data_IF_078694380718
#
_entry.id   IF_078694380718
#
_cell.length_a   1.000
_cell.length_b   1.000
_cell.length_c   1.000
_cell.angle_alpha   90.00
_cell.angle_beta   90.00
_cell.angle_gamma   90.00
#
_symmetry.space_group_name_H-M   'P 1'
#
loop_
_entity.id
_entity.type
_entity.pdbx_description
1 polymer ?
#
# COMPACT_ATOMS: atom_id res chain seq x y z
N UNK A 1 2.71 -30.04 27.51
CA UNK A 1 4.64 -29.79 27.49
C UNK A 1 4.55 -28.85 26.61
N UNK A 2 5.08 -27.49 27.20
CA UNK A 2 5.16 -26.15 26.27
C UNK A 2 6.17 -26.34 25.98
N UNK A 3 6.15 -26.07 24.04
CA UNK A 3 7.71 -26.18 24.01
C UNK A 3 8.23 -24.40 23.84
N UNK A 4 9.20 -24.83 24.64
CA UNK A 4 10.14 -23.80 24.69
C UNK A 4 10.28 -22.87 23.69
N UNK A 5 10.37 -21.46 23.51
CA UNK A 5 10.32 -21.02 22.14
C UNK A 5 11.88 -21.60 21.80
N UNK A 6 12.11 -22.18 20.36
CA UNK A 6 13.24 -22.32 19.76
C UNK A 6 13.90 -20.91 19.70
N UNK A 7 14.92 -20.96 20.43
CA UNK A 7 16.43 -20.07 19.65
C UNK A 7 16.25 -19.68 18.40
N UNK A 8 16.35 -17.92 18.54
CA UNK A 8 16.05 -17.61 16.63
C UNK A 8 16.82 -17.96 15.98
N UNK A 9 16.82 -17.80 14.89
CA UNK A 9 17.34 -19.03 13.74
C UNK A 9 18.31 -18.34 13.44
N UNK A 10 18.26 -16.65 13.25
CA UNK A 10 19.65 -16.05 13.26
C UNK A 10 19.85 -15.25 14.39
N UNK A 11 20.96 -15.76 14.91
CA UNK A 11 20.73 -15.31 16.33
C UNK A 11 21.76 -13.20 16.60
N UNK A 12 22.22 -12.92 15.37
CA UNK A 12 23.06 -12.12 15.47
C UNK A 12 22.47 -11.08 14.02
N UNK A 13 22.56 -9.60 14.31
CA UNK A 13 22.37 -8.87 13.46
C UNK A 13 22.78 -8.67 12.54
N UNK A 14 24.08 -9.34 11.86
CA UNK A 14 25.09 -8.82 10.95
C UNK A 14 25.29 -10.45 10.17
N UNK A 15 24.22 -11.51 10.52
CA UNK A 15 24.86 -12.40 9.41
C UNK A 15 23.45 -12.74 8.87
N UNK A 16 22.54 -11.44 8.52
CA UNK A 16 21.67 -11.55 7.25
C UNK A 16 21.33 -11.88 5.72
N UNK A 17 22.54 -11.84 5.39
CA UNK A 17 22.83 -12.12 4.13
C UNK A 17 23.62 -13.86 3.56
N UNK A 18 22.58 -14.53 3.15
CA UNK A 18 22.70 -15.57 2.89
C UNK A 18 22.09 -15.83 0.95
N UNK A 19 23.08 -16.61 0.56
CA UNK A 19 22.06 -16.83 -0.85
C UNK A 19 21.16 -17.67 -0.87
N UNK A 20 20.13 -17.32 -1.53
CA UNK A 20 18.51 -17.56 -1.20
C UNK A 20 18.63 -18.83 -0.99
N UNK A 21 19.44 -19.68 -1.92
CA UNK A 21 18.63 -21.19 -1.67
C UNK A 21 19.55 -21.99 -0.69
N UNK A 22 20.51 -21.61 0.03
CA UNK A 22 21.59 -22.02 0.80
C UNK A 22 20.99 -21.25 2.43
N UNK A 23 19.90 -20.33 2.18
CA UNK A 23 19.31 -19.81 3.21
C UNK A 23 18.78 -20.72 4.60
N UNK A 24 19.76 -20.60 5.86
CA UNK A 24 18.96 -21.03 6.54
C UNK A 24 17.19 -21.63 6.89
N UNK A 25 16.26 -20.42 6.12
CA UNK A 25 15.36 -20.40 6.74
C UNK A 25 14.13 -20.93 5.50
N UNK A 26 13.04 -21.97 5.68
CA UNK A 26 12.63 -22.82 4.59
C UNK A 26 12.03 -21.79 3.75
N UNK A 27 11.17 -20.73 4.32
CA UNK A 27 10.53 -20.08 3.45
C UNK A 27 11.16 -18.94 2.30
N UNK A 28 12.52 -18.31 2.72
CA UNK A 28 13.72 -17.93 1.85
C UNK A 28 13.88 -18.91 0.65
N UNK A 29 14.16 -20.39 0.96
CA UNK A 29 14.16 -21.31 0.40
C UNK A 29 13.46 -21.35 -1.05
N UNK A 30 11.95 -21.32 -0.74
CA UNK A 30 10.90 -21.60 -1.61
C UNK A 30 11.11 -20.36 -2.29
N UNK A 31 11.00 -19.15 -1.57
CA UNK A 31 11.37 -17.93 -2.45
C UNK A 31 12.47 -18.08 -3.91
N UNK A 32 13.74 -18.73 -3.50
CA UNK A 32 14.60 -18.61 -4.41
C UNK A 32 14.20 -19.70 -5.11
N UNK A 33 12.87 -21.06 -5.17
CA UNK A 33 12.51 -22.18 -6.06
C UNK A 33 11.78 -21.32 -7.19
N UNK A 34 10.56 -20.41 -6.28
CA UNK A 34 9.73 -19.46 -7.55
C UNK A 34 10.14 -18.85 -8.42
N UNK A 35 11.51 -18.43 -7.87
CA UNK A 35 12.60 -17.28 -8.85
C UNK A 35 13.16 -18.05 -9.61
N UNK A 36 13.89 -19.07 -9.15
CA UNK A 36 14.29 -20.32 -10.27
C UNK A 36 13.19 -21.08 -11.32
N UNK A 37 11.93 -21.22 -10.75
CA UNK A 37 10.93 -21.84 -11.51
C UNK A 37 10.32 -20.19 -12.82
N UNK A 38 9.70 -19.17 -12.37
CA UNK A 38 8.89 -18.28 -12.53
C UNK A 38 10.02 -16.92 -13.55
N UNK A 39 11.19 -16.97 -13.11
CA UNK A 39 11.83 -15.67 -13.67
C UNK A 39 12.78 -16.21 -14.66
N UNK A 40 13.56 -15.56 -15.59
CA UNK A 40 14.29 -15.99 -16.58
C UNK A 40 15.52 -14.87 -16.63
N UNK A 41 16.70 -15.34 -17.75
CA UNK A 41 17.75 -14.67 -17.92
C UNK A 41 17.33 -13.23 -18.65
N UNK A 42 17.95 -12.49 -17.90
CA UNK A 42 17.77 -11.16 -19.28
C UNK A 42 19.19 -11.33 -20.09
N UNK A 43 19.94 -11.98 -20.30
CA UNK A 43 21.04 -12.05 -20.76
C UNK A 43 20.29 -13.36 -22.46
N UNK A 44 19.71 -14.13 -22.04
CA UNK A 44 18.66 -15.10 -22.79
C UNK A 44 18.02 -14.39 -23.40
N UNK A 45 16.65 -13.38 -22.40
CA UNK A 45 16.01 -12.89 -23.02
C UNK A 45 16.09 -11.74 -24.25
N UNK A 46 17.11 -11.16 -23.99
CA UNK A 46 17.90 -10.34 -24.89
C UNK A 46 17.96 -10.59 -26.27
N UNK A 47 19.08 -11.58 -26.00
CA UNK A 47 19.63 -12.66 -27.55
C UNK A 47 18.32 -12.60 -28.30
N UNK A 48 17.39 -13.39 -27.46
CA UNK A 48 16.22 -13.96 -28.24
C UNK A 48 15.41 -13.24 -28.83
N UNK A 49 15.47 -11.63 -28.76
CA UNK A 49 14.37 -10.89 -28.85
C UNK A 49 12.99 -11.46 -28.12
N UNK A 50 13.57 -11.83 -26.78
CA UNK A 50 12.16 -12.06 -26.11
C UNK A 50 11.73 -13.18 -26.52
N UNK A 51 11.88 -14.10 -27.17
CA UNK A 51 11.49 -16.01 -27.46
C UNK A 51 11.95 -16.50 -26.48
N UNK A 52 12.91 -16.58 -26.37
CA UNK A 52 13.67 -17.77 -25.26
C UNK A 52 13.51 -16.97 -23.61
N UNK A 53 13.21 -17.92 -22.84
CA UNK A 53 13.03 -18.12 -21.64
C UNK A 53 13.69 -18.63 -20.44
N UNK A 54 15.33 -18.50 -20.60
CA UNK A 54 15.82 -19.15 -19.71
C UNK A 54 15.98 -19.29 -18.05
N UNK A 55 15.72 -20.25 -17.00
CA UNK A 55 15.49 -19.98 -16.07
C UNK A 55 16.73 -19.18 -15.20
N UNK A 56 16.95 -18.92 -14.17
CA UNK A 56 18.13 -17.97 -13.74
C UNK A 56 18.40 -19.95 -12.91
N UNK A 57 19.82 -19.80 -12.85
CA UNK A 57 20.57 -21.09 -12.29
C UNK A 57 21.56 -20.58 -11.32
N UNK A 58 22.13 -19.36 -11.06
CA UNK A 58 23.75 -19.00 -10.91
C UNK A 58 23.19 -17.50 -10.19
N UNK A 59 23.16 -18.12 -8.68
CA UNK A 59 23.34 -17.01 -7.74
C UNK A 59 24.22 -15.71 -7.92
N UNK A 60 23.75 -14.82 -7.26
CA UNK A 60 24.85 -13.36 -7.64
C UNK A 60 25.52 -13.22 -6.45
N UNK A 61 26.97 -13.61 -6.29
CA UNK A 61 27.47 -13.60 -4.94
C UNK A 61 27.37 -12.23 -3.99
N UNK A 62 26.70 -10.84 -4.48
CA UNK A 62 26.33 -9.73 -4.12
C UNK A 62 25.41 -9.57 -3.53
N UNK A 63 24.15 -9.88 -4.04
CA UNK A 63 22.71 -10.03 -3.85
C UNK A 63 22.31 -11.13 -3.26
N UNK A 64 22.84 -12.27 -3.54
CA UNK A 64 22.24 -13.83 -3.22
C UNK A 64 21.07 -14.23 -4.45
N UNK A 65 20.36 -13.53 -5.18
CA UNK A 65 19.32 -13.77 -5.99
C UNK A 65 19.72 -14.58 -6.56
N UNK A 66 19.14 -15.58 -7.48
CA UNK A 66 19.15 -16.62 -8.84
C UNK A 66 18.83 -15.14 -9.83
N UNK A 67 19.78 -14.68 -10.48
CA UNK A 67 19.33 -13.84 -11.40
C UNK A 67 20.04 -13.82 -12.65
N UNK A 68 20.73 -15.09 -13.31
CA UNK A 68 21.34 -15.45 -14.72
C UNK A 68 21.18 -16.78 -14.41
N UNK A 69 21.36 -17.69 -15.77
CA UNK A 69 21.07 -18.78 -15.81
C UNK A 69 22.88 -19.65 -15.82
N UNK A 70 23.57 -18.63 -16.10
CA UNK A 70 25.38 -19.04 -15.90
C UNK A 70 25.99 -17.48 -15.39
N UNK A 71 27.15 -17.97 -14.56
CA UNK A 71 27.95 -17.34 -14.65
C UNK A 71 28.81 -16.01 -15.80
N UNK A 72 28.71 -16.52 -16.96
CA UNK A 72 29.49 -15.86 -17.94
C UNK A 72 27.90 -15.58 -18.32
N UNK A 73 26.59 -15.51 -18.46
CA UNK A 73 25.64 -14.34 -18.61
C UNK A 73 26.06 -12.84 -17.24
N UNK A 74 25.92 -13.46 -16.52
CA UNK A 74 26.03 -12.42 -14.89
C UNK A 74 27.16 -11.75 -15.89
N UNK A 75 28.62 -12.78 -15.74
CA UNK A 75 29.40 -11.46 -16.00
C UNK A 75 29.32 -10.31 -17.51
N UNK A 76 28.56 -10.91 -17.86
CA UNK A 76 28.29 -10.13 -19.62
C UNK A 76 27.04 -8.86 -19.28
N UNK A 77 26.16 -8.94 -18.19
CA UNK A 77 25.13 -8.45 -17.64
C UNK A 77 25.58 -7.12 -16.92
N UNK A 78 27.14 -7.05 -16.27
CA UNK A 78 27.41 -6.55 -15.09
C UNK A 78 27.13 -5.31 -14.58
N UNK A 79 26.95 -4.23 -16.28
CA UNK A 79 26.56 -2.81 -15.79
C UNK A 79 24.98 -3.01 -15.50
N UNK A 80 24.03 -3.47 -16.13
CA UNK A 80 22.43 -3.57 -16.00
C UNK A 80 22.28 -4.10 -14.91
N UNK A 81 23.00 -5.26 -14.21
CA UNK A 81 22.72 -6.10 -13.00
C UNK A 81 23.36 -4.73 -11.68
N UNK A 82 24.03 -4.29 -11.98
CA UNK A 82 24.96 -3.25 -11.14
C UNK A 82 24.20 -2.39 -10.30
N UNK A 83 23.26 -1.83 -11.43
CA UNK A 83 21.90 -1.05 -11.12
C UNK A 83 20.70 -1.87 -10.13
N UNK A 84 20.81 -3.29 -10.31
CA UNK A 84 19.50 -3.04 -9.45
C UNK A 84 19.94 -4.43 -8.27
N UNK A 85 21.68 -4.48 -8.14
CA UNK A 85 21.84 -5.82 -7.03
C UNK A 85 21.91 -5.09 -5.52
N UNK A 86 21.85 -3.64 -5.41
CA UNK A 86 21.91 -3.01 -4.03
C UNK A 86 20.53 -3.40 -3.45
N UNK A 87 19.24 -2.86 -4.40
CA UNK A 87 17.80 -3.46 -4.30
C UNK A 87 17.53 -5.01 -3.75
N UNK A 88 18.33 -5.69 -4.55
CA UNK A 88 18.05 -7.28 -4.46
C UNK A 88 18.93 -7.76 -3.01
N UNK A 89 20.30 -7.29 -2.67
CA UNK A 89 20.46 -7.19 -1.27
C UNK A 89 20.07 -6.75 -0.61
N UNK A 90 19.14 -5.83 -0.47
CA UNK A 90 18.35 -5.11 0.40
C UNK A 90 17.13 -6.19 0.62
N UNK A 91 16.85 -6.23 -0.42
CA UNK A 91 15.40 -7.77 -0.43
C UNK A 91 15.53 -8.99 0.80
N UNK A 92 17.15 -9.38 0.15
CA UNK A 92 17.54 -10.68 1.05
C UNK A 92 17.97 -10.17 2.39
N UNK A 93 18.42 -9.70 2.95
CA UNK A 93 18.19 -9.19 4.23
C UNK A 93 17.67 -8.95 4.75
N UNK A 94 16.46 -8.35 4.31
CA UNK A 94 14.76 -7.70 4.46
C UNK A 94 14.14 -8.74 5.33
N UNK A 95 14.05 -10.32 3.71
CA UNK A 95 13.84 -11.38 4.56
C UNK A 95 14.32 -11.93 5.41
N UNK A 96 15.51 -12.08 5.66
CA UNK A 96 16.39 -12.71 6.57
C UNK A 96 15.83 -11.91 7.71
N UNK A 97 16.24 -10.72 8.22
CA UNK A 97 16.09 -9.96 9.08
C UNK A 97 14.26 -10.56 9.69
N UNK A 98 13.31 -10.50 8.95
CA UNK A 98 12.16 -10.24 9.44
C UNK A 98 11.68 -11.48 9.79
N UNK A 99 12.50 -12.86 9.29
CA UNK A 99 12.77 -14.23 9.33
C UNK A 99 13.25 -14.73 10.32
N UNK A 100 14.45 -13.58 10.96
CA UNK A 100 15.16 -14.59 12.09
C UNK A 100 14.94 -14.79 13.45
N UNK A 101 13.52 -14.77 13.65
CA UNK A 101 13.17 -14.68 14.92
C UNK A 101 13.49 -13.37 16.24
N UNK A 102 14.22 -12.34 15.45
CA UNK A 102 14.59 -11.00 16.67
C UNK A 102 13.40 -10.18 16.79
N UNK A 103 13.24 -9.81 18.56
CA UNK A 103 12.39 -8.64 18.92
C UNK A 103 12.56 -7.96 17.71
N UNK A 104 11.36 -7.28 17.47
CA UNK A 104 10.92 -5.85 16.17
C UNK A 104 10.34 -4.77 17.39
N UNK A 105 11.09 -3.78 18.11
CA UNK A 105 11.20 -2.91 18.89
C UNK A 105 10.51 -1.56 17.69
N UNK A 106 10.70 -1.44 16.80
CA UNK A 106 10.79 -0.93 15.80
C UNK A 106 8.64 -1.24 15.36
N UNK A 107 8.20 -1.99 15.74
CA UNK A 107 6.88 -2.32 15.44
C UNK A 107 6.13 -2.41 16.61
N UNK A 108 6.59 -1.45 17.72
CA UNK A 108 5.51 -0.86 18.96
C UNK A 108 5.21 0.61 18.41
N UNK A 109 3.81 0.48 17.82
CA UNK A 109 3.39 2.08 17.40
C UNK A 109 2.79 2.57 18.44
N UNK A 110 3.20 4.01 18.84
CA UNK A 110 2.40 4.91 19.47
C UNK A 110 1.26 4.66 19.50
N UNK A 111 0.25 5.25 20.64
CA UNK A 111 -0.92 5.36 20.83
C UNK A 111 -1.63 6.63 20.32
N UNK A 112 -2.83 6.91 20.67
CA UNK A 112 -3.74 7.90 20.26
C UNK A 112 -3.08 9.41 20.72
N UNK A 113 -3.19 9.90 19.70
CA UNK A 113 -2.40 11.54 19.76
C UNK A 113 -3.44 12.42 20.35
N UNK A 114 -2.86 13.69 21.20
CA UNK A 114 -3.49 14.39 21.90
C UNK A 114 -4.14 15.40 20.59
N UNK A 115 -5.33 16.11 20.51
CA UNK A 115 -5.60 17.07 19.61
C UNK A 115 -4.93 18.15 19.72
N UNK A 116 -4.47 18.57 20.29
CA UNK A 116 -3.36 19.80 20.09
C UNK A 116 -2.19 19.42 19.84
N UNK A 117 -1.46 18.20 19.37
CA UNK A 117 -0.12 18.05 19.52
C UNK A 117 0.12 18.15 17.89
N UNK A 118 1.42 19.40 17.33
CA UNK A 118 1.11 19.04 15.94
C UNK A 118 1.57 18.09 14.89
N UNK A 119 0.66 17.39 14.24
CA UNK A 119 1.73 16.56 12.94
C UNK A 119 2.04 17.18 11.51
N UNK A 120 3.33 16.32 11.69
CA UNK A 120 4.05 17.25 10.38
C UNK A 120 4.08 15.91 9.28
N UNK A 121 3.63 16.30 7.88
CA UNK A 121 3.52 15.24 6.96
C UNK A 121 4.11 15.39 6.01
N UNK A 122 5.55 16.66 5.92
CA UNK A 122 6.03 17.01 4.96
C UNK A 122 7.30 15.53 4.33
N UNK A 123 7.57 14.65 5.29
CA UNK A 123 8.15 13.19 5.21
C UNK A 123 8.02 12.05 5.71
N UNK A 124 8.34 10.71 5.95
CA UNK A 124 8.61 9.88 6.92
C UNK A 124 9.26 10.11 7.57
N UNK A 125 10.28 10.97 7.96
CA UNK A 125 11.10 11.13 9.20
C UNK A 125 10.04 12.46 10.03
N UNK A 126 9.93 13.41 9.68
CA UNK A 126 8.94 14.20 10.26
C UNK A 126 7.83 13.90 10.44
N UNK A 127 7.11 12.92 9.98
CA UNK A 127 6.08 12.21 10.46
C UNK A 127 6.49 11.34 12.04
N UNK A 128 7.57 10.32 11.85
CA UNK A 128 7.41 9.52 12.69
C UNK A 128 8.07 10.32 14.35
N UNK A 129 9.20 11.25 13.90
CA UNK A 129 9.74 12.49 15.00
C UNK A 129 8.21 12.85 15.91
N UNK A 130 7.33 13.28 14.83
CA UNK A 130 5.65 14.25 15.62
C UNK A 130 5.20 13.17 16.19
N UNK A 131 4.77 11.89 15.24
CA UNK A 131 4.05 10.80 16.28
C UNK A 131 5.08 9.88 17.35
N UNK A 132 6.29 10.58 17.78
CA UNK A 132 6.87 9.89 18.69
C UNK A 132 6.94 8.38 18.33
N UNK A 133 7.06 8.00 16.93
CA UNK A 133 7.98 7.16 16.88
C UNK A 133 9.50 6.36 17.74
N UNK A 134 9.27 4.67 18.34
CA UNK A 134 10.27 4.55 18.12
C UNK A 134 11.18 4.87 17.60
N UNK A 135 12.87 5.65 17.80
CA UNK A 135 14.13 5.70 17.00
C UNK A 135 14.49 4.73 16.10
N UNK A 136 14.26 5.04 15.04
CA UNK A 136 14.29 4.15 13.86
C UNK A 136 16.07 4.18 13.52
N UNK A 137 16.95 3.16 14.17
CA UNK A 137 18.10 3.18 13.66
C UNK A 137 18.87 3.05 12.34
N UNK A 138 18.01 2.64 11.35
CA UNK A 138 18.43 1.85 9.80
C UNK A 138 17.18 2.14 9.26
N UNK A 139 17.68 2.15 8.24
CA UNK A 139 17.11 2.40 6.81
C UNK A 139 16.27 0.92 6.67
N UNK A 140 16.57 0.00 6.99
CA UNK A 140 16.12 -1.38 7.06
C UNK A 140 15.09 -1.22 7.84
N UNK A 141 14.99 -0.91 9.38
CA UNK A 141 13.75 -0.94 10.40
C UNK A 141 13.05 0.57 9.60
N UNK A 142 13.40 1.33 9.21
CA UNK A 142 12.23 2.25 8.71
C UNK A 142 11.59 1.50 7.47
N UNK A 143 12.47 0.55 6.63
CA UNK A 143 11.67 0.02 5.51
C UNK A 143 10.59 -0.92 6.31
N UNK A 144 10.57 -1.56 7.02
CA UNK A 144 9.69 -2.60 7.71
C UNK A 144 8.50 -2.15 8.03
N UNK A 145 8.52 -0.81 8.79
CA UNK A 145 7.70 0.13 9.64
C UNK A 145 6.91 0.64 8.03
N UNK A 146 7.45 1.61 7.56
CA UNK A 146 6.79 1.95 6.05
C UNK A 146 6.02 1.37 5.47
N UNK A 147 6.84 -0.29 5.18
CA UNK A 147 5.91 -1.33 4.19
C UNK A 147 4.78 -1.21 5.16
N UNK A 148 4.29 -1.39 6.37
CA UNK A 148 3.29 -1.38 7.13
C UNK A 148 2.01 -0.04 7.41
N UNK A 149 2.43 1.04 7.55
CA UNK A 149 2.32 2.35 7.68
C UNK A 149 1.87 2.80 6.73
N UNK A 150 2.36 2.57 5.19
CA UNK A 150 2.16 3.72 3.94
C UNK A 150 0.63 3.05 3.53
N UNK A 151 -0.12 2.19 3.53
CA UNK A 151 -1.26 2.36 3.61
C UNK A 151 -2.45 3.51 4.52
N UNK A 152 -2.16 3.42 5.40
CA UNK A 152 -3.04 4.36 6.46
C UNK A 152 -2.86 5.89 6.49
N UNK A 153 -1.21 5.72 6.80
CA UNK A 153 -0.83 7.28 6.44
C UNK A 153 -1.23 7.56 5.40
N UNK A 154 -0.40 7.07 3.67
CA UNK A 154 -1.27 7.16 2.68
C UNK A 154 -3.20 8.00 2.72
N UNK A 155 -4.03 7.61 3.28
CA UNK A 155 -4.76 7.67 3.34
C UNK A 155 -4.76 9.15 4.08
N UNK A 156 -4.48 9.30 5.72
CA UNK A 156 -4.66 10.22 6.80
C UNK A 156 -3.83 10.98 6.44
N UNK A 157 -2.67 11.09 5.57
CA UNK A 157 -2.17 12.53 4.85
C UNK A 157 -2.76 13.17 3.83
N UNK A 158 -3.81 12.60 2.92
CA UNK A 158 -4.81 13.45 2.44
C UNK A 158 -6.25 14.07 3.34
N UNK A 159 -6.32 13.42 3.84
CA UNK A 159 -7.82 13.52 4.83
C UNK A 159 -7.26 14.72 5.54
N UNK A 160 -5.75 14.56 6.24
CA UNK A 160 -5.73 15.72 7.72
C UNK A 160 -5.08 16.97 6.90
N UNK A 161 -5.71 18.12 8.02
CA UNK A 161 -5.48 19.86 7.45
C UNK A 161 -4.15 19.83 7.63
N UNK A 162 -3.17 19.36 8.03
CA UNK A 162 -2.00 19.56 8.05
C UNK A 162 -1.39 18.44 6.79
N UNK A 163 -2.40 18.14 5.87
CA UNK A 163 -1.92 17.35 4.04
C UNK A 163 -0.73 18.00 3.71
N UNK A 164 -0.05 17.54 3.48
CA UNK A 164 1.98 17.73 2.24
C UNK A 164 0.85 18.15 0.83
N UNK A 165 0.23 17.42 0.36
CA UNK A 165 -0.32 18.22 -0.88
C UNK A 165 -0.70 19.23 -1.40
N UNK A 166 -0.35 20.38 -2.07
CA UNK A 166 -0.64 21.48 -2.48
C UNK A 166 -1.45 21.51 -3.40
N UNK A 167 -2.67 22.41 -3.32
CA UNK A 167 -3.66 22.81 -4.37
C UNK A 167 -2.97 23.77 -5.19
N UNK A 168 -3.44 23.62 -6.61
CA UNK A 168 -2.68 23.57 -7.95
C UNK A 168 -1.53 22.83 -8.12
N UNK A 169 -0.71 22.06 -7.51
CA UNK A 169 -0.02 21.66 -8.11
C UNK A 169 -0.20 20.30 -7.99
N UNK A 170 -0.68 19.93 -6.76
CA UNK A 170 -0.69 18.05 -6.65
C UNK A 170 -2.25 18.18 -6.91
N UNK A 171 -3.01 18.72 -6.24
CA UNK A 171 -4.44 18.97 -6.45
C UNK A 171 -5.07 19.67 -7.22
N UNK A 172 -5.96 19.45 -8.03
CA UNK A 172 -7.08 20.01 -8.72
C UNK A 172 -7.66 20.83 -7.60
N UNK A 173 -8.16 21.96 -8.81
CA UNK A 173 -9.42 22.96 -7.77
C UNK A 173 -10.62 22.51 -7.21
N UNK A 174 -11.14 20.57 -8.16
CA UNK A 174 -11.94 19.60 -7.95
C UNK A 174 -11.63 19.24 -6.62
N UNK A 175 -10.21 18.45 -7.01
CA UNK A 175 -9.98 17.95 -5.42
C UNK A 175 -9.71 18.95 -4.62
N UNK A 176 -8.81 20.22 -4.31
CA UNK A 176 -9.20 20.88 -3.37
C UNK A 176 -11.00 21.10 -3.13
N UNK A 177 -11.92 20.97 -3.31
CA UNK A 177 -13.03 21.27 -3.03
C UNK A 177 -13.39 20.42 -2.29
N UNK A 178 -13.31 19.02 -2.98
CA UNK A 178 -13.65 17.48 -2.38
C UNK A 178 -13.15 17.36 -1.19
N UNK A 179 -11.74 17.58 -0.81
CA UNK A 179 -10.96 17.53 0.56
C UNK A 179 -11.10 18.83 1.74
N UNK A 180 -11.50 19.70 1.03
CA UNK A 180 -11.78 20.76 1.66
C UNK A 180 -13.64 20.33 2.42
N UNK A 181 -14.50 19.81 1.75
CA UNK A 181 -15.68 19.20 1.75
C UNK A 181 -15.60 17.96 2.98
N UNK A 182 -14.70 16.98 3.28
CA UNK A 182 -14.71 16.13 4.15
C UNK A 182 -14.18 16.22 5.04
N UNK A 183 -12.58 17.50 5.30
CA UNK A 183 -12.13 18.19 6.20
C UNK A 183 -13.03 18.60 6.90
N UNK A 184 -13.68 19.50 6.59
CA UNK A 184 -14.93 20.18 7.40
C UNK A 184 -15.69 19.76 7.93
N UNK A 185 -16.58 18.47 7.45
CA UNK A 185 -16.75 17.36 7.92
C UNK A 185 -16.41 17.01 9.53
N UNK A 186 -14.91 16.35 8.72
CA UNK A 186 -13.94 15.90 10.24
C UNK A 186 -13.59 16.83 11.41
N UNK A 187 -13.59 18.65 10.91
CA UNK A 187 -13.43 19.03 12.09
C UNK A 187 -14.74 19.49 12.46
N UNK A 188 -15.92 19.74 12.17
CA UNK A 188 -17.16 19.64 12.47
C UNK A 188 -17.28 18.79 13.84
N UNK A 189 -16.90 17.42 13.51
CA UNK A 189 -17.01 16.17 14.58
C UNK A 189 -15.92 16.46 15.16
N UNK A 190 -14.94 17.25 15.23
CA UNK A 190 -13.79 17.46 16.32
C UNK A 190 -14.66 18.38 17.57
N UNK A 191 -15.25 19.54 16.74
CA UNK A 191 -15.81 20.54 17.57
C UNK A 191 -16.92 19.70 18.40
N UNK A 192 -17.45 19.07 18.38
CA UNK A 192 -18.91 18.52 19.15
C UNK A 192 -18.43 17.81 20.23
N UNK A 193 -18.36 18.51 20.99
CA UNK A 193 -18.06 18.56 22.73
C UNK A 193 -18.62 17.17 23.38
N UNK A 194 -18.20 16.35 24.53
CA UNK A 194 -18.36 15.50 25.14
C UNK A 194 -19.07 15.17 25.64
N UNK A 195 -20.39 16.77 26.47
CA UNK A 195 -21.46 16.55 26.75
C UNK A 195 -22.77 16.43 25.90
N UNK A 196 -22.73 16.25 24.12
CA UNK A 196 -23.79 15.86 23.55
C UNK A 196 -23.35 14.18 23.31
N UNK A 197 -23.57 13.33 24.10
CA UNK A 197 -23.48 11.71 24.37
C UNK A 197 -24.48 11.26 23.33
N UNK A 198 -25.27 12.01 22.83
CA UNK A 198 -26.67 11.89 22.20
C UNK A 198 -26.43 11.80 20.63
N UNK A 199 -25.68 12.42 20.05
CA UNK A 199 -25.32 12.57 19.20
C UNK A 199 -24.21 11.79 18.79
N UNK A 200 -24.88 10.27 17.93
CA UNK A 200 -24.36 9.28 17.48
C UNK A 200 -23.34 9.90 16.05
N UNK A 201 -21.91 9.72 16.29
CA UNK A 201 -21.75 10.51 15.37
C UNK A 201 -21.10 9.48 13.93
N UNK A 202 -21.66 10.21 12.80
CA UNK A 202 -21.40 8.69 11.50
C UNK A 202 -19.87 8.52 11.10
N UNK A 203 -19.53 7.40 11.00
CA UNK A 203 -18.21 7.32 11.02
C UNK A 203 -17.95 7.19 9.48
N UNK A 204 -16.68 8.34 9.10
CA UNK A 204 -16.27 7.93 8.20
C UNK A 204 -15.86 7.01 7.49
N UNK A 205 -16.59 6.53 6.43
CA UNK A 205 -16.14 5.31 5.54
C UNK A 205 -15.41 5.36 4.73
N UNK A 206 -14.16 4.32 4.86
CA UNK A 206 -13.55 4.38 3.58
C UNK A 206 -13.50 3.01 2.94
N UNK A 207 -13.83 3.00 1.25
CA UNK A 207 -13.79 1.59 0.77
C UNK A 207 -12.49 0.97 0.33
N UNK A 208 -11.61 -0.02 0.85
CA UNK A 208 -10.44 -0.17 0.37
C UNK A 208 -10.75 -1.44 -0.67
N UNK A 209 -10.81 -0.99 -2.11
CA UNK A 209 -11.19 -2.29 -2.99
C UNK A 209 -9.97 -2.62 -3.67
N UNK A 210 -9.75 -4.32 -4.07
CA UNK A 210 -8.98 -4.68 -4.73
C UNK A 210 -8.40 -5.13 -3.44
N UNK A 211 -8.95 -5.29 -2.09
CA UNK A 211 -8.06 -5.44 -0.93
C UNK A 211 -7.05 -6.36 -0.96
N UNK A 212 -5.57 -6.71 -0.86
CA UNK A 212 -4.74 -7.70 -0.60
C UNK A 212 -4.18 -7.57 0.47
N UNK A 213 -2.69 -7.15 0.82
CA UNK A 213 -2.09 -7.28 1.72
C UNK A 213 -2.40 -6.38 3.06
N UNK A 214 -3.42 -5.66 2.56
CA UNK A 214 -4.42 -4.69 3.69
C UNK A 214 -4.84 -5.12 4.63
N UNK A 215 -5.66 -6.01 3.66
CA UNK A 215 -6.12 -7.10 4.38
C UNK A 215 -5.45 -8.11 5.66
N UNK A 216 -4.67 -8.42 5.27
CA UNK A 216 -3.56 -8.93 6.21
C UNK A 216 -3.31 -8.32 7.30
N UNK A 217 -3.08 -6.88 7.03
CA UNK A 217 -2.23 -6.36 8.49
C UNK A 217 -3.40 -6.23 9.65
N UNK A 218 -2.77 -6.13 10.88
CA UNK A 218 -2.84 -5.82 12.00
C UNK A 218 -3.95 -5.14 12.15
N UNK A 219 -4.68 -4.96 12.79
CA UNK A 219 -5.71 -3.90 13.31
C UNK A 219 -4.86 -2.71 13.80
N UNK A 220 -3.95 -2.74 14.68
CA UNK A 220 -2.81 -1.79 15.16
C UNK A 220 -2.55 -0.73 14.32
N UNK A 221 -1.99 -1.27 13.24
CA UNK A 221 -1.39 -0.78 11.85
C UNK A 221 -2.62 -0.19 11.62
N UNK A 222 -4.20 -0.08 11.33
CA UNK A 222 -4.94 0.45 10.77
C UNK A 222 -5.23 1.74 12.12
N UNK A 223 -4.98 1.33 13.14
CA UNK A 223 -5.42 1.91 14.70
C UNK A 223 -4.46 3.39 14.31
N UNK A 224 -3.52 3.33 13.37
CA UNK A 224 -2.59 4.57 13.56
C UNK A 224 -3.24 5.60 12.50
N UNK A 225 -4.64 5.18 11.90
CA UNK A 225 -5.58 6.06 10.95
C UNK A 225 -6.10 7.24 11.74
N UNK A 226 -6.63 6.33 13.25
CA UNK A 226 -7.41 7.03 13.92
C UNK A 226 -6.98 7.32 14.99
N UNK A 227 -6.03 6.95 14.86
CA UNK A 227 -5.11 7.93 16.31
C UNK A 227 -4.28 9.47 15.77
N UNK A 228 -4.81 9.78 14.19
CA UNK A 228 -4.67 10.94 13.57
C UNK A 228 -5.85 11.81 13.83
N UNK A 229 -6.69 10.92 14.42
CA UNK A 229 -8.42 11.61 14.43
C UNK A 229 -8.98 11.62 15.96
N UNK A 230 -8.53 11.20 17.05
CA UNK A 230 -9.15 10.95 17.90
C UNK A 230 -10.63 10.87 18.15
N UNK A 231 -11.38 11.90 17.62
CA UNK A 231 -12.70 12.15 17.81
C UNK A 231 -13.59 11.73 16.72
N UNK A 232 -12.76 11.24 15.22
CA UNK A 232 -13.73 10.82 14.17
C UNK A 232 -13.54 9.33 14.30
N UNK A 233 -15.08 8.74 14.17
CA UNK A 233 -14.71 7.50 13.95
C UNK A 233 -14.80 6.89 12.25
N UNK A 234 -13.87 5.88 12.46
CA UNK A 234 -13.58 5.64 11.27
C UNK A 234 -14.18 3.76 10.76
N UNK A 235 -14.80 3.31 9.60
CA UNK A 235 -14.95 2.41 9.21
C UNK A 235 -14.66 1.90 7.94
N UNK A 236 -13.61 0.89 8.10
CA UNK A 236 -12.66 0.48 6.90
C UNK A 236 -13.60 -0.87 6.42
N UNK A 237 -13.58 -0.27 4.83
CA UNK A 237 -14.76 -1.80 4.13
C UNK A 237 -13.08 -2.25 3.23
N UNK A 238 -13.07 -3.23 3.26
CA UNK A 238 -12.03 -4.14 2.82
C UNK A 238 -12.39 -4.92 1.90
N UNK A 239 -12.47 -4.78 0.81
CA UNK A 239 -13.98 -5.48 -0.63
C UNK A 239 -12.15 -6.08 -1.42
N UNK A 240 -12.70 -7.55 -1.80
CA UNK A 240 -11.86 -8.08 -2.87
C UNK A 240 -12.20 -9.39 -2.19
N UNK A 241 -11.71 -10.10 -3.29
CA UNK A 241 -11.48 -11.92 -2.89
C UNK A 241 -10.29 -12.39 -2.39
N UNK A 242 -9.30 -11.53 -2.26
CA UNK A 242 -8.16 -11.67 -1.28
C UNK A 242 -7.80 -11.32 0.32
N UNK A 243 -9.10 -10.23 0.62
CA UNK A 243 -9.00 -9.56 1.24
C UNK A 243 -9.40 -9.98 2.74
N UNK A 244 -9.98 -11.46 3.15
CA UNK A 244 -10.13 -12.30 3.86
C UNK A 244 -8.83 -13.10 4.34
N UNK A 245 -8.19 -12.95 5.08
CA UNK A 245 -7.48 -13.76 5.33
C UNK A 245 -7.87 -15.31 5.68
N UNK A 246 -6.62 -16.46 5.50
CA UNK A 246 -6.73 -17.51 5.24
C UNK A 246 -7.13 -17.80 7.25
N UNK A 247 -8.14 -19.15 7.55
CA UNK A 247 -8.48 -18.85 8.89
C UNK A 247 -9.26 -17.74 9.48
N UNK A 248 -9.85 -16.76 8.68
CA UNK A 248 -11.13 -15.63 9.15
C UNK A 248 -12.16 -15.50 8.36
N UNK A 249 -13.18 -15.27 9.09
CA UNK A 249 -14.35 -15.38 8.37
C UNK A 249 -14.59 -13.60 8.11
N UNK A 250 -15.31 -13.42 6.67
CA UNK A 250 -16.15 -12.35 6.15
C UNK A 250 -16.64 -11.52 7.42
N UNK A 251 -16.40 -10.52 7.74
CA UNK A 251 -17.81 -9.90 8.46
C UNK A 251 -16.66 -8.14 8.90
N UNK A 252 -17.91 -7.88 10.30
CA UNK A 252 -17.56 -6.48 10.47
C UNK A 252 -16.60 -6.82 12.05
N UNK A 253 -15.76 -6.23 12.37
CA UNK A 253 -14.95 -6.22 13.65
C UNK A 253 -15.30 -4.71 14.04
N UNK A 254 -15.18 -4.40 15.60
CA UNK A 254 -15.03 -3.58 16.03
C UNK A 254 -14.25 -3.15 16.87
N UNK A 255 -12.82 -2.35 16.55
CA UNK A 255 -11.12 -2.62 17.63
C UNK A 255 -11.82 -1.46 18.25
N UNK A 256 -11.87 -0.67 18.27
CA UNK A 256 -12.00 0.63 19.34
C UNK A 256 -13.26 1.51 19.03
N UNK A 257 -13.90 2.41 19.85
CA UNK A 257 -14.19 3.30 19.83
C UNK A 257 -14.54 4.42 18.40
N UNK A 258 -12.98 4.52 17.77
CA UNK A 258 -12.82 5.03 16.43
C UNK A 258 -12.51 4.47 15.57
N UNK A 259 -12.65 3.37 15.39
CA UNK A 259 -12.40 2.28 14.69
C UNK A 259 -13.04 0.79 14.28
N UNK A 260 -13.61 0.56 13.14
CA UNK A 260 -14.21 -0.70 13.07
C UNK A 260 -13.71 -0.84 11.20
N UNK A 261 -13.92 -2.17 11.60
CA UNK A 261 -13.39 -2.96 9.75
C UNK A 261 -14.29 -3.83 9.24
N UNK A 262 -14.63 -3.66 7.71
CA UNK A 262 -15.30 -5.20 7.60
C UNK A 262 -14.56 -5.73 6.59
N UNK A 263 -14.35 -6.79 6.36
CA UNK A 263 -13.79 -7.72 5.70
C UNK A 263 -14.76 -8.39 4.48
N UNK A 264 -14.29 -8.42 3.78
CA UNK A 264 -15.65 -8.74 2.42
C UNK A 264 -14.51 -9.47 0.92
N UNK A 265 -14.80 -10.90 1.05
CA UNK A 265 -14.18 -11.87 0.02
C UNK A 265 -15.33 -11.83 -1.27
N UNK A 266 -15.49 -10.58 -1.68
CA UNK A 266 -16.70 -10.71 -2.83
C UNK A 266 -16.12 -9.18 -3.40
N UNK A 267 -16.42 -9.07 -5.08
CA UNK A 267 -16.60 -8.37 -5.72
C UNK A 267 -17.34 -6.45 -5.70
N UNK A 268 -16.95 -5.54 -5.77
CA UNK A 268 -17.41 -4.28 -5.13
C UNK A 268 -18.77 -3.95 -5.81
N UNK A 269 -18.59 -4.67 -6.83
CA UNK A 269 -20.07 -4.61 -7.35
C UNK A 269 -21.60 -5.27 -6.71
N UNK A 270 -20.91 -6.29 -6.49
CA UNK A 270 -21.72 -7.65 -5.75
C UNK A 270 -22.15 -6.67 -4.70
N UNK A 271 -21.27 -5.88 -3.49
CA UNK A 271 -21.47 -5.45 -2.37
C UNK A 271 -21.86 -3.74 -2.21
N UNK A 272 -21.80 -3.21 -3.35
CA UNK A 272 -22.21 -1.76 -3.51
C UNK A 272 -23.92 -1.51 -3.52
N UNK A 273 -24.55 -2.60 -3.26
CA UNK A 273 -26.30 -2.57 -3.13
C UNK A 273 -26.44 -2.36 -1.52
N UNK A 274 -25.76 -2.94 -0.72
CA UNK A 274 -25.64 -3.09 0.80
C UNK A 274 -24.81 -2.05 1.13
N UNK A 275 -23.84 -1.14 0.24
CA UNK A 275 -23.24 -0.19 1.44
C UNK A 275 -23.67 1.49 1.11
N UNK A 276 -25.14 1.35 0.01
CA UNK A 276 -26.16 2.55 -0.05
C UNK A 276 -26.57 2.80 1.56
N UNK A 277 -27.04 4.01 1.37
CA UNK A 277 -26.48 5.54 0.87
C UNK A 277 -25.23 6.01 0.95
N UNK A 278 -24.61 6.67 -0.59
CA UNK A 278 -23.46 6.99 -0.48
C UNK A 278 -23.37 8.40 0.15
N UNK A 279 -22.19 8.98 0.88
CA UNK A 279 -22.22 10.35 0.97
C UNK A 279 -21.13 11.26 0.63
N UNK A 280 -20.74 11.56 -0.39
CA UNK A 280 -19.57 12.14 -0.96
C UNK A 280 -18.73 13.21 0.19
N UNK A 281 -19.52 13.55 1.05
CA UNK A 281 -18.92 14.19 1.98
C UNK A 281 -17.72 12.79 3.48
N UNK A 282 -18.45 11.63 3.29
CA UNK A 282 -17.98 11.09 4.08
C UNK A 282 -17.42 9.97 3.97
N UNK A 283 -17.65 9.71 2.36
CA UNK A 283 -17.23 8.38 2.07
C UNK A 283 -16.02 8.94 0.80
N UNK A 284 -15.06 7.79 1.03
CA UNK A 284 -14.02 7.68 0.05
C UNK A 284 -14.11 6.11 -0.17
N UNK A 285 -13.46 6.43 -2.12
CA UNK A 285 -12.43 4.76 -2.25
C UNK A 285 -11.29 5.13 -2.02
N UNK A 286 -10.59 4.01 -1.99
CA UNK A 286 -9.11 3.53 -2.38
C UNK A 286 -8.75 2.30 -3.03
N UNK A 287 -7.71 2.03 -3.86
CA UNK A 287 -7.62 1.16 -4.82
C UNK A 287 -6.15 1.28 -4.12
N UNK A 288 -5.66 0.68 -4.32
CA UNK A 288 -3.49 0.08 -3.56
C UNK A 288 -3.20 -0.82 -4.75
N UNK A 289 -2.65 0.30 -5.52
CA UNK A 289 -1.71 -0.59 -6.42
C UNK A 289 -2.62 -1.85 -7.48
N UNK A 290 -3.66 -1.17 -7.60
CA UNK A 290 -4.48 -2.30 -8.11
C UNK A 290 -4.01 -3.10 -9.65
N UNK A 291 -3.12 -2.39 -10.22
CA UNK A 291 -2.64 -3.42 -11.30
C UNK A 291 -3.72 -2.71 -12.49
N UNK A 292 -4.45 -1.99 -12.92
CA UNK A 292 -5.71 -1.71 -14.06
C UNK A 292 -5.25 -1.99 -15.26
N UNK A 293 -4.15 -1.37 -15.41
CA UNK A 293 -3.17 -1.58 -16.92
C UNK A 293 -2.45 -2.87 -16.58
N UNK A 294 -2.41 -4.00 -15.56
CA UNK A 294 -1.96 -5.28 -16.20
C UNK A 294 -2.79 -5.98 -17.27
N UNK A 295 -2.29 -6.50 -18.25
CA UNK A 295 -3.30 -7.48 -19.37
C UNK A 295 -4.15 -8.28 -18.40
N UNK A 296 -4.96 -8.52 -19.37
CA UNK A 296 -6.21 -9.31 -19.04
C UNK A 296 -6.98 -8.52 -17.18
N UNK A 297 -6.61 -7.98 -16.57
CA UNK A 297 -7.24 -6.94 -15.73
C UNK A 297 -8.42 -5.94 -15.71
N UNK A 298 -8.35 -5.15 -17.18
CA UNK A 298 -9.29 -4.27 -17.53
C UNK A 298 -10.64 -4.24 -17.68
N UNK A 299 -11.42 -5.94 -18.09
CA UNK A 299 -12.88 -6.12 -17.50
C UNK A 299 -13.53 -5.93 -16.42
N UNK A 300 -12.30 -6.71 -15.32
CA UNK A 300 -12.58 -6.78 -13.88
C UNK A 300 -12.82 -5.23 -13.44
N UNK A 301 -11.77 -4.34 -13.46
CA UNK A 301 -11.59 -2.90 -13.26
C UNK A 301 -13.02 -1.92 -13.57
N UNK A 302 -12.85 -2.39 -14.89
CA UNK A 302 -13.99 -1.04 -15.74
C UNK A 302 -15.34 -1.06 -15.29
N UNK A 303 -15.62 -2.15 -14.86
CA UNK A 303 -17.41 -2.30 -13.79
C UNK A 303 -17.31 -1.55 -12.56
N UNK A 304 -16.31 -2.04 -11.73
CA UNK A 304 -15.70 -1.74 -10.29
C UNK A 304 -15.40 0.17 -10.55
N UNK A 305 -14.63 0.62 -11.41
CA UNK A 305 -14.29 2.31 -11.54
C UNK A 305 -15.63 2.77 -11.99
N UNK A 306 -16.66 2.07 -13.06
CA UNK A 306 -17.44 2.62 -12.81
C UNK A 306 -18.92 2.98 -11.96
N UNK A 307 -19.11 1.64 -11.19
CA UNK A 307 -19.53 2.25 -9.76
C UNK A 307 -19.44 2.99 -9.20
N UNK A 308 -18.14 3.30 -9.13
CA UNK A 308 -17.89 3.94 -7.78
C UNK A 308 -18.42 5.80 -8.72
N UNK A 309 -17.80 5.80 -9.72
CA UNK A 309 -17.53 7.20 -10.58
C UNK A 309 -19.41 7.71 -10.12
N UNK A 310 -20.13 6.40 -10.39
CA UNK A 310 -21.53 7.25 -10.33
C UNK A 310 -22.10 7.21 -8.38
N UNK A 311 -21.02 6.96 -7.79
CA UNK A 311 -21.36 7.12 -6.21
C UNK A 311 -21.02 8.63 -5.96
N UNK A 312 -20.35 9.40 -6.71
CA UNK A 312 -19.34 10.75 -6.71
C UNK A 312 -19.10 11.22 -5.48
N UNK A 313 -18.44 9.69 -4.87
CA UNK A 313 -17.72 9.88 -3.88
C UNK A 313 -16.15 9.75 -4.48
N UNK A 314 -15.05 10.80 -3.35
CA UNK A 314 -13.29 10.50 -4.21
C UNK A 314 -12.73 9.03 -4.55
N UNK A 315 -12.27 8.94 -5.47
CA UNK A 315 -11.56 7.99 -5.49
C UNK A 315 -10.43 8.08 -5.52
N UNK A 316 -9.16 7.35 -4.93
CA UNK A 316 -7.90 7.52 -4.73
C UNK A 316 -7.47 6.42 -5.34
N UNK A 317 -6.07 6.64 -5.99
CA UNK A 317 -5.49 4.96 -6.28
C UNK A 317 -3.78 5.16 -6.14
N UNK A 318 -3.53 4.04 -5.68
CA UNK A 318 -1.82 4.36 -5.71
C UNK A 318 -0.88 3.22 -6.91
N UNK A 319 0.07 3.44 -7.05
CA UNK A 319 0.56 2.57 -8.08
C UNK A 319 2.09 2.13 -7.17
N UNK A 320 2.53 0.96 -7.93
CA UNK A 320 3.92 0.29 -7.60
C UNK A 320 5.33 1.06 -7.97
N UNK A 321 5.36 1.08 -9.28
CA UNK A 321 6.55 2.00 -10.10
C UNK A 321 5.79 3.43 -10.77
N UNK A 322 6.62 4.04 -11.40
CA UNK A 322 6.52 5.24 -12.35
C UNK A 322 5.69 4.69 -13.38
N UNK A 323 6.17 3.24 -13.96
CA UNK A 323 6.05 2.69 -15.49
C UNK A 323 4.26 2.09 -15.40
N UNK A 324 4.31 1.52 -14.29
CA UNK A 324 3.03 1.05 -13.32
C UNK A 324 1.67 1.93 -13.42
N UNK A 325 2.20 3.53 -12.81
CA UNK A 325 1.10 4.13 -12.75
C UNK A 325 1.01 5.00 -13.96
N UNK A 326 1.98 5.02 -14.92
CA UNK A 326 1.58 5.49 -16.18
C UNK A 326 0.61 4.66 -16.96
N UNK A 327 1.05 3.26 -17.27
CA UNK A 327 -0.22 2.40 -17.56
C UNK A 327 -1.77 2.57 -16.97
N UNK A 328 -1.56 2.45 -15.11
CA UNK A 328 -2.81 2.58 -14.60
C UNK A 328 -3.70 3.96 -15.35
N UNK A 329 -3.00 4.98 -14.97
CA UNK A 329 -3.70 5.92 -15.07
C UNK A 329 -4.32 6.07 -16.83
N UNK A 330 -3.46 5.94 -17.81
CA UNK A 330 -3.71 5.46 -19.12
C UNK A 330 -4.86 4.91 -19.40
N UNK A 331 -5.23 3.86 -18.87
CA UNK A 331 -6.34 2.91 -18.91
C UNK A 331 -7.15 3.34 -17.62
N UNK A 332 -7.43 3.88 -17.06
CA UNK A 332 -8.26 4.69 -16.26
C UNK A 332 -9.00 6.09 -17.07
N UNK A 333 -8.25 6.59 -17.88
CA UNK A 333 -8.50 7.50 -18.65
C UNK A 333 -9.50 7.09 -20.17
N UNK A 334 -8.90 5.98 -20.16
CA UNK A 334 -10.10 5.10 -21.41
C UNK A 334 -11.35 4.38 -21.18
N UNK A 335 -10.99 4.05 -20.02
CA UNK A 335 -12.35 3.76 -19.19
C UNK A 335 -13.36 4.44 -18.65
N UNK A 336 -12.96 5.99 -18.57
CA UNK A 336 -13.59 7.07 -18.07
C UNK A 336 -14.29 7.91 -19.27
N UNK A 337 -13.48 7.49 -20.29
CA UNK A 337 -14.04 8.42 -21.96
C UNK A 337 -15.56 8.39 -22.26
N UNK A 338 -15.53 9.85 -22.12
CA UNK A 338 -16.95 10.10 -22.34
C UNK A 338 -17.99 9.77 -20.95
N UNK A 339 -17.38 9.58 -20.02
CA UNK A 339 -18.22 9.97 -18.61
C UNK A 339 -17.42 10.97 -18.22
N UNK A 340 -18.73 11.76 -17.48
CA UNK A 340 -19.11 13.32 -16.44
C UNK A 340 -17.68 12.67 -15.45
N UNK A 341 -16.75 12.83 -15.15
CA UNK A 341 -15.85 12.50 -14.26
C UNK A 341 -14.77 14.03 -14.34
N UNK A 342 -14.18 14.42 -13.24
CA UNK A 342 -13.22 15.38 -13.31
C UNK A 342 -11.64 14.87 -12.33
N UNK A 343 -10.64 15.00 -12.57
CA UNK A 343 -9.47 14.49 -11.36
C UNK A 343 -9.30 15.63 -10.77
N UNK A 344 -9.19 14.33 -9.00
CA UNK A 344 -9.40 15.42 -8.16
C UNK A 344 -7.53 15.59 -7.74
N UNK A 345 -6.38 15.02 -8.35
CA UNK A 345 -5.36 15.32 -7.98
C UNK A 345 -4.52 13.83 -9.16
N UNK A 346 -3.49 15.34 -9.78
CA UNK A 346 -3.04 14.53 -10.99
C UNK A 346 -1.93 13.01 -10.81
N UNK A 347 -1.37 12.45 -11.33
CA UNK A 347 -0.55 11.51 -10.80
C UNK A 347 0.91 12.26 -10.22
N UNK A 348 0.82 12.13 -9.12
CA UNK A 348 1.95 12.08 -8.71
C UNK A 348 3.25 11.25 -7.67
N UNK A 349 4.44 11.48 -7.15
CA UNK A 349 4.93 10.27 -6.14
C UNK A 349 4.53 10.92 -4.98
N UNK A 350 3.59 9.55 -4.13
CA UNK A 350 3.64 9.82 -2.91
C UNK A 350 4.47 9.87 -1.60
N UNK A 351 3.91 10.98 -1.05
CA UNK A 351 5.39 11.32 0.24
C UNK A 351 4.90 10.16 1.52
N UNK A 352 4.47 9.16 1.13
CA UNK A 352 4.28 8.29 2.08
C UNK A 352 4.47 6.63 1.49
N UNK A 353 5.12 6.98 0.22
CA UNK A 353 5.43 5.66 -0.56
C UNK A 353 6.34 4.96 0.73
N UNK A 354 6.33 3.49 0.13
CA UNK A 354 7.02 2.30 0.93
C UNK A 354 8.44 2.89 1.00
N UNK A 355 9.50 2.38 2.08
CA UNK A 355 10.79 2.87 1.55
C UNK A 355 11.58 1.37 1.43
N UNK A 356 11.21 0.30 1.97
CA UNK A 356 11.31 -0.71 1.08
C UNK A 356 11.35 -1.27 -0.07
N UNK A 357 12.16 -1.53 -1.23
CA UNK A 357 11.99 -2.36 -2.41
C UNK A 357 11.36 -3.26 -2.62
N UNK A 358 10.48 -3.53 -3.23
CA UNK A 358 9.85 -5.49 -3.18
C UNK A 358 10.39 -5.48 -4.92
N UNK A 359 10.60 -7.01 -4.95
CA UNK A 359 11.31 -7.28 -6.27
C UNK A 359 10.25 -8.65 -6.47
N UNK A 360 9.72 -8.55 -7.96
CA UNK A 360 8.78 -8.98 -8.42
C UNK A 360 9.63 -10.33 -8.48
N UNK A 361 8.75 -11.92 -7.68
CA UNK A 361 10.00 -13.12 -7.96
C UNK A 361 9.68 -13.67 -9.28
N UNK A 362 8.74 -13.18 -10.49
CA UNK A 362 8.61 -13.65 -11.54
C UNK A 362 9.57 -12.32 -12.65
N UNK A 363 9.96 -11.51 -12.05
CA UNK A 363 11.01 -10.93 -12.96
C UNK A 363 11.78 -9.86 -12.43
N UNK A 364 13.05 -10.21 -11.98
CA UNK A 364 14.13 -9.46 -10.93
C UNK A 364 14.51 -8.27 -11.35
N UNK A 365 14.28 -7.93 -12.50
CA UNK A 365 14.49 -6.45 -13.22
C UNK A 365 13.24 -6.01 -12.77
N UNK A 366 11.95 -5.84 -12.63
CA UNK A 366 10.78 -5.29 -12.37
C UNK A 366 11.11 -4.87 -10.86
N UNK A 367 11.67 -3.91 -10.19
CA UNK A 367 11.87 -3.52 -8.72
C UNK A 367 10.89 -2.34 -8.59
N UNK A 368 10.02 -2.36 -7.48
CA UNK A 368 8.76 -1.03 -7.19
C UNK A 368 8.65 -1.06 -5.54
N UNK A 369 7.96 0.13 -5.44
CA UNK A 369 7.79 0.91 -3.83
C UNK A 369 6.30 0.73 -4.25
N UNK A 370 5.83 -0.19 -2.73
CA UNK A 370 4.24 -0.09 -2.53
C UNK A 370 3.83 1.37 -2.08
N UNK A 371 2.68 1.46 -3.02
CA UNK A 371 2.32 3.19 -3.20
C UNK A 371 3.46 4.25 -3.56
N UNK A 372 4.26 4.09 -4.40
CA UNK A 372 5.18 4.87 -5.40
C UNK A 372 4.09 6.13 -6.13
N UNK A 373 2.93 5.63 -6.51
CA UNK A 373 2.19 6.52 -7.21
C UNK A 373 0.90 7.16 -6.07
N UNK A 374 0.29 8.21 -6.17
CA UNK A 374 -1.15 8.84 -6.17
C UNK A 374 -1.51 9.45 -7.18
N UNK A 375 -2.62 9.25 -7.18
CA UNK A 375 -4.01 9.69 -8.11
C UNK A 375 -5.00 10.11 -7.71
N UNK A 376 -5.94 10.75 -8.37
CA UNK A 376 -7.63 10.42 -8.28
C UNK A 376 -8.63 11.35 -8.83
N UNK A 377 -9.33 10.72 -8.71
CA UNK A 377 -11.30 11.05 -9.76
C UNK A 377 -11.92 11.41 -8.94
N UNK A 378 -13.48 11.78 -9.25
CA UNK A 378 -14.42 11.85 -8.93
C UNK A 378 -15.37 11.84 -10.06
N UNK A 379 -16.73 11.46 -10.00
CA UNK A 379 -17.55 11.88 -10.95
C UNK A 379 -18.38 13.08 -10.51
N UNK A 380 -18.77 13.83 -11.65
CA UNK A 380 -19.40 15.69 -11.38
C UNK A 380 -20.33 15.24 -10.66
N UNK A 381 -21.18 16.32 -9.65
CA UNK A 381 -21.87 16.60 -9.26
C UNK A 381 -23.00 17.56 -10.48
N UNK A 382 -24.42 16.72 -10.51
CA UNK A 382 -25.24 17.87 -11.57
C UNK A 382 -24.95 19.15 -10.69
N UNK A 383 -24.44 20.08 -10.76
CA UNK A 383 -25.34 21.47 -10.85
C UNK A 383 -26.78 21.45 -11.14
N UNK A 384 -27.78 21.66 -10.44
CA UNK A 384 -29.13 22.18 -10.53
C UNK A 384 -29.14 23.55 -11.12
N UNK A 385 -29.07 23.61 -12.59
CA UNK A 385 -29.12 24.73 -13.25
C UNK A 385 -30.80 25.28 -12.86
N UNK A 386 -30.30 26.34 -11.92
CA UNK A 386 -31.88 26.72 -11.43
C UNK A 386 -32.33 27.44 -12.55
#
# INVERSE_FOLDING_TARGET
KDAEPSAPLLVQSDDLFHPLSQSPIPEVRERAKLIKEHSHCPVCTAKSGGKERVAPAFECPDCGHPTHCSEEHWREDQVDHALLCPALRRANEDEHDLRSGRTFPEFDFPGPQHYDEAINFANWDTFFYTRRFQHLDSERSAGHVTKLLTFPITIASLLHPASPYRPGRDLTPAGTQALAAIRSTLAQQNQITSQDRLTRREPVRIFIVGSRAEGYLPPSVWAQLSHLFPRTPFHLHLIGPQAVPPGQAPGRRTFSSGLSITLTDKLLQEVTPHLTPFDPYRDLFFLFSPGIGYPGSRDVWEGAIRSMVDTKCPIFFTGYSPEDVERDVQEVKDIIQGMDVEWLMHPTESIFRCLKPDVNPTDLSEIGWDNWGLYGIRGRRFEVIE
#
